data_IF_618691379258
#
_entry.id   IF_618691379258
#
_cell.length_a   1.000
_cell.length_b   1.000
_cell.length_c   1.000
_cell.angle_alpha   90.00
_cell.angle_beta   90.00
_cell.angle_gamma   90.00
#
_symmetry.space_group_name_H-M   'P 1'
#
loop_
_entity.id
_entity.type
_entity.pdbx_description
1 polymer ?
#
# COMPACT_ATOMS: atom_id res chain seq x y z
N UNK A 1 -23.16 -10.57 -1.66
CA UNK A 1 -23.85 -9.73 -0.41
C UNK A 1 -23.53 -8.43 -0.71
N UNK A 2 -24.77 -7.85 -0.93
CA UNK A 2 -25.20 -6.33 -1.23
C UNK A 2 -24.29 -5.31 -0.35
N UNK A 3 -23.82 -5.35 0.72
CA UNK A 3 -23.31 -4.57 1.39
C UNK A 3 -21.60 -4.54 1.31
N UNK A 4 -20.88 -4.98 0.51
CA UNK A 4 -19.43 -5.07 0.14
C UNK A 4 -19.38 -4.89 -1.69
N UNK A 5 -18.79 -3.66 -1.88
CA UNK A 5 -18.60 -3.19 -3.18
C UNK A 5 -19.46 -3.22 -4.24
N UNK A 6 -20.84 -3.20 -3.57
CA UNK A 6 -22.21 -3.41 -4.45
C UNK A 6 -23.03 -1.98 -5.40
N UNK A 7 -23.95 -2.14 -5.92
CA UNK A 7 -24.69 -1.13 -6.56
C UNK A 7 -25.18 -0.38 -5.50
N UNK A 8 -25.50 -0.81 -4.29
CA UNK A 8 -26.53 -0.48 -3.13
C UNK A 8 -26.33 1.32 -3.56
N UNK A 9 -24.84 2.03 -3.65
CA UNK A 9 -24.86 3.28 -3.13
C UNK A 9 -25.84 4.03 -4.80
N UNK A 10 -25.29 3.54 -5.37
CA UNK A 10 -25.65 4.00 -7.11
C UNK A 10 -27.71 3.55 -7.03
N UNK A 11 -28.03 2.91 -6.24
CA UNK A 11 -29.52 2.29 -6.04
C UNK A 11 -30.15 3.34 -5.22
N UNK A 12 -29.55 3.62 -3.57
CA UNK A 12 -30.04 4.51 -2.57
C UNK A 12 -30.28 6.08 -3.76
N UNK A 13 -29.25 5.84 -4.59
CA UNK A 13 -29.26 7.83 -5.46
C UNK A 13 -30.18 7.61 -6.15
N UNK A 14 -30.42 6.42 -7.16
CA UNK A 14 -31.46 6.22 -7.77
C UNK A 14 -33.03 6.19 -7.38
N UNK A 15 -33.18 5.15 -6.44
CA UNK A 15 -34.71 5.34 -6.02
C UNK A 15 -34.41 5.51 -5.05
N UNK A 16 -36.22 6.07 -4.41
CA UNK A 16 -36.32 6.03 -2.78
C UNK A 16 -36.01 4.83 -1.96
N UNK A 17 -35.44 5.29 -0.45
CA UNK A 17 -35.22 3.95 0.26
C UNK A 17 -36.30 3.11 0.68
N UNK A 18 -37.46 3.54 0.68
CA UNK A 18 -38.79 2.71 0.72
C UNK A 18 -39.01 1.74 -0.27
N UNK A 19 -38.45 2.06 -1.59
CA UNK A 19 -38.56 1.14 -2.96
C UNK A 19 -37.61 0.28 -3.07
N UNK A 20 -36.80 -0.06 -1.69
CA UNK A 20 -35.57 -1.18 -1.83
C UNK A 20 -35.91 -1.80 -0.80
N UNK A 21 -35.60 -3.29 -1.09
CA UNK A 21 -35.47 -4.55 -0.01
C UNK A 21 -34.14 -4.72 -0.51
N UNK A 22 -33.58 -5.19 0.41
CA UNK A 22 -31.80 -5.71 0.65
C UNK A 22 -32.06 -6.94 1.63
N UNK A 23 -32.06 -7.77 0.76
CA UNK A 23 -31.92 -9.19 1.48
C UNK A 23 -30.53 -9.72 1.45
N UNK A 24 -29.95 -9.95 2.69
CA UNK A 24 -28.69 -10.30 3.02
C UNK A 24 -28.55 -11.79 2.25
N UNK A 25 -26.85 -11.80 1.96
CA UNK A 25 -26.22 -13.23 1.09
C UNK A 25 -25.08 -13.54 1.52
N UNK A 26 -24.55 -15.10 1.55
CA UNK A 26 -22.98 -15.18 1.99
C UNK A 26 -22.36 -14.34 1.02
N UNK A 27 -21.47 -13.87 1.41
CA UNK A 27 -20.67 -13.22 0.36
C UNK A 27 -19.43 -13.87 0.50
N UNK A 28 -18.85 -13.75 -0.73
CA UNK A 28 -17.72 -14.51 -1.38
C UNK A 28 -16.47 -14.50 -0.55
N UNK A 29 -16.25 -13.65 0.23
CA UNK A 29 -15.35 -13.42 1.88
C UNK A 29 -15.57 -14.29 2.93
N UNK A 30 -16.64 -14.45 3.05
CA UNK A 30 -17.32 -15.19 4.02
C UNK A 30 -16.82 -16.70 3.80
N UNK A 31 -17.45 -17.13 2.60
CA UNK A 31 -16.78 -18.49 1.77
C UNK A 31 -15.68 -18.55 1.93
N UNK A 32 -14.97 -17.48 1.57
CA UNK A 32 -13.33 -18.46 1.31
C UNK A 32 -12.68 -18.11 2.64
N UNK A 33 -13.24 -17.55 3.78
CA UNK A 33 -12.85 -17.95 5.35
C UNK A 33 -13.02 -18.95 5.53
N UNK A 34 -14.62 -19.09 5.01
CA UNK A 34 -14.40 -20.95 5.87
C UNK A 34 -13.46 -21.95 4.78
N UNK A 35 -13.43 -21.98 3.33
CA UNK A 35 -12.48 -22.67 2.89
C UNK A 35 -10.99 -22.40 4.01
N UNK A 36 -10.90 -21.29 4.25
CA UNK A 36 -9.79 -21.32 4.41
C UNK A 36 -9.15 -21.17 6.07
N UNK A 37 -10.18 -21.86 6.88
CA UNK A 37 -10.17 -22.32 8.53
C UNK A 37 -9.99 -20.92 8.65
N UNK A 38 -10.05 -19.63 8.45
CA UNK A 38 -10.18 -17.77 9.09
C UNK A 38 -11.19 -17.67 9.57
N UNK A 39 -11.07 -17.03 10.68
CA UNK A 39 -12.40 -16.00 10.91
C UNK A 39 -12.01 -15.05 9.97
N UNK A 40 -13.11 -14.13 9.79
CA UNK A 40 -13.64 -12.49 9.07
C UNK A 40 -13.51 -11.24 9.71
N UNK A 41 -13.52 -11.48 10.96
CA UNK A 41 -14.32 -10.61 12.23
C UNK A 41 -12.56 -9.41 11.84
N UNK A 42 -11.56 -9.89 11.55
CA UNK A 42 -10.26 -8.73 11.61
C UNK A 42 -9.55 -8.80 10.05
N UNK A 43 -10.53 -9.28 9.10
CA UNK A 43 -10.34 -9.07 7.77
C UNK A 43 -10.25 -7.90 7.05
N UNK A 44 -8.70 -7.20 6.59
CA UNK A 44 -8.97 -6.11 6.00
C UNK A 44 -9.03 -6.24 4.65
N UNK A 45 -10.21 -5.81 3.94
CA UNK A 45 -10.89 -5.81 2.72
C UNK A 45 -10.40 -4.42 1.82
N UNK A 46 -9.79 -5.06 0.55
CA UNK A 46 -8.69 -4.53 -0.35
C UNK A 46 -9.73 -4.64 -1.99
N UNK A 47 -9.90 -3.71 -2.56
CA UNK A 47 -10.95 -4.21 -4.27
C UNK A 47 -9.84 -3.58 -5.17
N UNK A 48 -9.69 -4.25 -5.92
CA UNK A 48 -9.34 -4.18 -7.47
C UNK A 48 -10.49 -3.48 -8.62
N UNK A 49 -11.60 -3.56 -8.13
CA UNK A 49 -12.85 -2.66 -9.19
C UNK A 49 -12.90 -1.58 -8.62
N UNK A 50 -12.90 -0.56 -9.62
CA UNK A 50 -13.44 0.71 -9.95
C UNK A 50 -12.31 1.71 -9.54
N UNK A 51 -12.13 2.62 -8.53
CA UNK A 51 -10.98 3.83 -8.19
C UNK A 51 -9.90 2.68 -7.99
N UNK A 52 -8.90 2.91 -8.93
CA UNK A 52 -7.56 2.23 -8.66
C UNK A 52 -7.09 1.72 -7.60
N UNK A 53 -6.76 1.47 -6.38
CA UNK A 53 -5.69 0.90 -5.64
C UNK A 53 -4.69 0.77 -5.85
N UNK A 54 -3.39 1.67 -5.18
CA UNK A 54 -1.90 1.55 -5.35
C UNK A 54 -1.39 0.64 -5.06
N UNK A 55 -0.16 0.00 -5.38
CA UNK A 55 0.47 -0.95 -5.24
C UNK A 55 1.22 -0.87 -3.63
N UNK A 56 1.52 0.33 -3.40
CA UNK A 56 1.69 0.59 -2.05
C UNK A 56 0.41 0.69 -0.84
N UNK A 57 -0.48 0.78 -1.24
CA UNK A 57 -1.79 0.27 -0.51
C UNK A 57 -1.94 -0.65 0.18
N UNK A 58 -1.46 -1.86 -1.18
CA UNK A 58 -1.74 -3.53 -0.98
C UNK A 58 -0.72 -3.87 -0.33
N UNK A 59 0.40 -3.49 -0.31
CA UNK A 59 1.51 -4.63 0.14
C UNK A 59 1.73 -3.75 1.92
N UNK A 60 1.16 -2.62 2.01
CA UNK A 60 1.20 -1.95 3.38
C UNK A 60 0.40 -3.17 3.98
N UNK A 61 -1.33 -3.19 3.27
CA UNK A 61 -2.48 -3.40 3.82
C UNK A 61 -1.63 -5.03 4.59
N UNK A 62 -1.40 -5.73 3.14
CA UNK A 62 -0.92 -7.21 3.67
C UNK A 62 0.66 -7.67 4.36
N UNK A 63 1.17 -6.26 4.61
CA UNK A 63 2.14 -6.51 5.69
C UNK A 63 1.65 -6.02 6.85
N UNK A 64 0.97 -5.61 7.02
CA UNK A 64 0.69 -5.23 8.53
C UNK A 64 -0.13 -5.92 9.14
N UNK A 65 -1.16 -6.61 8.42
CA UNK A 65 -2.72 -7.48 8.85
C UNK A 65 -2.30 -9.03 8.87
N UNK A 66 -2.76 -9.58 9.90
CA UNK A 66 -2.35 -10.28 9.83
C UNK A 66 -3.49 -11.68 8.56
N UNK A 67 -4.43 -10.85 8.36
CA UNK A 67 -5.40 -11.41 6.84
C UNK A 67 -6.04 -10.09 6.07
N UNK A 68 -5.95 -10.35 5.02
CA UNK A 68 -6.27 -9.52 3.93
C UNK A 68 -7.41 -10.34 3.04
N UNK A 69 -8.15 -9.53 2.73
CA UNK A 69 -8.70 -10.39 1.34
C UNK A 69 -8.94 -9.34 0.08
N UNK A 70 -8.78 -9.43 -0.93
CA UNK A 70 -8.66 -8.97 -2.16
C UNK A 70 -9.55 -9.24 -3.49
N UNK A 71 -10.69 -8.32 -3.18
CA UNK A 71 -11.79 -8.45 -4.34
C UNK A 71 -10.90 -8.21 -5.63
N UNK A 72 -10.56 -9.16 -6.61
CA UNK A 72 -9.93 -9.00 -8.02
C UNK A 72 -10.98 -8.01 -9.29
N UNK A 73 -9.84 -7.35 -9.80
CA UNK A 73 -10.75 -6.79 -10.80
C UNK A 73 -10.21 -7.42 -12.32
N UNK A 74 -10.70 -6.84 -13.09
CA UNK A 74 -9.98 -7.00 -14.70
C UNK A 74 -8.40 -7.42 -14.45
N UNK A 75 -7.93 -6.09 -14.38
CA UNK A 75 -5.96 -5.96 -14.40
C UNK A 75 -5.51 -6.47 -13.62
N UNK A 76 -6.21 -5.96 -11.90
CA UNK A 76 -5.74 -6.15 -11.02
C UNK A 76 -6.43 -7.84 -10.30
N UNK A 77 -5.64 -9.04 -11.33
CA UNK A 77 -6.49 -10.41 -11.02
C UNK A 77 -5.41 -10.96 -9.54
N UNK A 78 -5.85 -12.09 -9.36
CA UNK A 78 -4.82 -13.08 -8.49
C UNK A 78 -3.89 -13.09 -8.72
N UNK A 79 -3.37 -12.97 -10.34
CA UNK A 79 -1.78 -13.06 -10.14
C UNK A 79 -1.02 -12.25 -10.36
N UNK A 80 -1.54 -11.04 -10.92
CA UNK A 80 -1.21 -9.71 -10.66
C UNK A 80 -1.00 -9.38 -9.03
N UNK A 81 -1.94 -9.91 -8.16
CA UNK A 81 -1.63 -9.83 -6.47
C UNK A 81 -0.49 -10.62 -6.12
N UNK A 82 -0.20 -11.68 -6.71
CA UNK A 82 0.51 -12.58 -6.17
C UNK A 82 2.20 -12.06 -6.90
N UNK A 83 2.61 -11.83 -8.19
CA UNK A 83 3.35 -11.23 -8.36
C UNK A 83 3.73 -9.80 -7.86
N UNK A 84 3.20 -9.29 -7.34
CA UNK A 84 3.79 -7.94 -6.24
C UNK A 84 3.90 -8.22 -5.28
N UNK A 85 3.38 -8.94 -4.40
CA UNK A 85 3.60 -9.55 -3.22
C UNK A 85 5.41 -10.54 -3.37
N UNK A 86 5.08 -11.54 -4.22
CA UNK A 86 6.64 -11.77 -4.75
C UNK A 86 7.50 -10.75 -4.62
N UNK A 87 7.57 -9.89 -5.32
CA UNK A 87 8.63 -9.21 -6.15
C UNK A 87 8.72 -7.88 -5.21
N UNK A 88 8.06 -7.67 -3.79
CA UNK A 88 8.61 -6.67 -2.87
C UNK A 88 8.38 -7.17 -1.34
N UNK A 89 9.08 -8.75 -1.54
CA UNK A 89 9.05 -9.33 -0.26
C UNK A 89 8.64 -9.56 0.31
N UNK A 90 7.18 -9.99 0.40
CA UNK A 90 6.11 -10.63 0.30
C UNK A 90 5.18 -12.07 0.37
N UNK A 91 6.69 -12.74 -0.13
CA UNK A 91 6.65 -14.26 -0.51
C UNK A 91 6.53 -14.99 0.94
N UNK A 92 6.85 -14.43 1.92
CA UNK A 92 6.49 -15.49 3.28
C UNK A 92 4.82 -15.48 3.31
N UNK A 93 3.89 -14.94 3.05
CA UNK A 93 2.57 -14.67 3.06
C UNK A 93 1.65 -16.17 2.24
N UNK A 94 1.37 -16.60 3.00
CA UNK A 94 0.34 -17.62 2.60
C UNK A 94 -1.09 -17.19 2.09
N UNK A 95 -1.06 -17.61 0.87
CA UNK A 95 -2.10 -17.50 -0.20
C UNK A 95 -3.48 -18.42 -0.22
N UNK A 96 -4.70 -18.02 -0.43
CA UNK A 96 -5.45 -18.86 -0.89
C UNK A 96 -6.50 -18.07 -1.97
N UNK A 97 -6.80 -18.60 -3.21
CA UNK A 97 -7.67 -17.91 -4.36
C UNK A 97 -8.67 -18.64 -4.06
N UNK A 98 -9.98 -18.40 -4.43
CA UNK A 98 -11.28 -18.53 -4.39
C UNK A 98 -11.86 -18.63 -5.80
N UNK A 99 -12.02 -19.16 -6.29
CA UNK A 99 -12.77 -19.23 -7.71
C UNK A 99 -13.71 -19.80 -7.80
N UNK A 100 -14.88 -18.77 -8.64
CA UNK A 100 -16.48 -19.32 -8.76
C UNK A 100 -17.01 -20.11 -7.56
N UNK A 101 -17.06 -19.45 -6.35
CA UNK A 101 -17.18 -20.04 -5.11
C UNK A 101 -18.57 -20.67 -4.67
N UNK A 102 -19.04 -20.26 -5.70
CA UNK A 102 -21.11 -19.91 -5.42
C UNK A 102 -21.13 -20.85 -6.71
N UNK A 103 -20.55 -21.67 -7.42
CA UNK A 103 -20.80 -22.56 -8.44
C UNK A 103 -20.50 -23.83 -8.35
N UNK A 104 -20.83 -24.73 -8.96
CA UNK A 104 -20.76 -26.21 -9.23
C UNK A 104 -19.28 -26.67 -9.42
N UNK A 105 -18.55 -25.82 -10.14
CA UNK A 105 -16.88 -26.13 -10.89
C UNK A 105 -16.24 -24.96 -9.85
N UNK A 106 -16.66 -24.82 -9.09
CA UNK A 106 -15.83 -24.04 -7.12
C UNK A 106 -14.51 -24.78 -7.54
N UNK A 107 -13.24 -23.76 -7.54
CA UNK A 107 -11.88 -24.23 -7.10
C UNK A 107 -11.06 -23.42 -6.21
N UNK A 108 -10.45 -24.09 -5.10
CA UNK A 108 -9.60 -23.28 -4.18
C UNK A 108 -7.68 -23.65 -4.36
N UNK A 109 -6.83 -22.64 -4.78
CA UNK A 109 -5.99 -23.11 -4.89
C UNK A 109 -5.02 -22.51 -3.87
N UNK A 110 -4.02 -23.02 -3.19
CA UNK A 110 -2.86 -22.50 -2.23
C UNK A 110 -1.78 -22.29 -2.48
N UNK A 111 -0.83 -21.84 -2.40
CA UNK A 111 0.51 -21.65 -2.41
C UNK A 111 1.06 -20.36 -1.92
N UNK A 112 2.11 -20.26 -1.92
CA UNK A 112 3.00 -18.73 -2.04
C UNK A 112 3.05 -17.84 -2.73
N UNK A 113 2.93 -16.43 -2.61
CA UNK A 113 2.79 -15.40 -3.66
C UNK A 113 3.49 -15.77 -5.16
N UNK A 114 4.91 -16.19 -5.25
CA UNK A 114 5.82 -16.77 -6.00
C UNK A 114 5.37 -18.04 -6.72
N UNK A 115 4.80 -18.57 -5.90
CA UNK A 115 4.02 -20.21 -6.61
C UNK A 115 2.89 -20.26 -7.35
N UNK A 116 2.29 -18.85 -7.06
CA UNK A 116 0.75 -18.60 -7.63
C UNK A 116 0.78 -17.48 -8.42
N UNK A 117 2.21 -16.78 -8.90
CA UNK A 117 2.09 -15.42 -9.93
C UNK A 117 2.13 -16.19 -10.71
N UNK A 118 3.10 -17.56 -11.48
CA UNK A 118 2.94 -17.66 -12.56
C UNK A 118 1.48 -18.58 -13.27
N UNK A 119 0.10 -18.17 -12.70
CA UNK A 119 -0.81 -19.38 -12.70
C UNK A 119 -2.18 -18.15 -13.02
N UNK A 120 -2.94 -18.81 -14.21
CA UNK A 120 -4.09 -18.55 -14.82
C UNK A 120 -4.92 -18.59 -13.45
N UNK A 121 -5.99 -17.72 -13.38
CA UNK A 121 -7.06 -17.79 -12.71
C UNK A 121 -8.48 -17.28 -13.37
N UNK A 122 -9.68 -17.55 -12.82
CA UNK A 122 -10.97 -17.41 -13.49
C UNK A 122 -11.73 -16.26 -13.01
N UNK A 123 -12.53 -15.07 -14.19
CA UNK A 123 -12.61 -13.25 -13.46
C UNK A 123 -13.47 -13.27 -12.37
N UNK A 124 -13.65 -14.57 -12.04
CA UNK A 124 -14.74 -14.47 -10.87
C UNK A 124 -14.06 -15.10 -9.24
N UNK A 125 -13.04 -13.95 -9.41
CA UNK A 125 -11.86 -14.90 -8.31
C UNK A 125 -11.84 -13.83 -7.14
N UNK A 126 -11.76 -13.98 -5.55
CA UNK A 126 -11.31 -13.68 -4.65
C UNK A 126 -9.47 -13.80 -3.72
N UNK A 127 -9.27 -13.22 -3.47
CA UNK A 127 -7.63 -13.69 -2.58
C UNK A 127 -7.86 -13.63 -1.12
N UNK A 128 -7.66 -14.14 -0.61
CA UNK A 128 -6.98 -14.19 1.06
C UNK A 128 -5.73 -14.46 1.44
N UNK A 129 -4.71 -13.63 1.71
CA UNK A 129 -3.90 -13.94 2.19
C UNK A 129 -3.67 -13.72 3.71
N UNK A 130 -2.86 -14.83 4.56
CA UNK A 130 -2.65 -14.56 5.48
C UNK A 130 -0.87 -14.33 6.03
N UNK A 131 -0.76 -13.73 6.74
CA UNK A 131 -0.03 -13.12 7.02
C UNK A 131 0.75 -13.47 8.39
N UNK A 132 1.70 -14.74 8.49
CA UNK A 132 1.85 -15.46 9.77
C UNK A 132 2.56 -14.55 10.74
N UNK A 133 3.29 -13.42 9.98
CA UNK A 133 4.23 -12.61 10.88
C UNK A 133 3.56 -10.95 10.39
N UNK A 134 2.34 -10.24 10.30
CA UNK A 134 2.70 -9.02 10.44
C UNK A 134 3.32 -7.95 10.86
N UNK A 135 3.71 -6.58 10.14
CA UNK A 135 4.53 -5.86 10.93
C UNK A 135 4.10 -4.93 11.87
N UNK A 136 4.50 -4.15 13.15
CA UNK A 136 4.11 -3.41 13.85
C UNK A 136 3.09 -1.96 13.15
N UNK A 137 2.27 -1.26 13.17
CA UNK A 137 1.79 -0.33 13.05
C UNK A 137 3.19 0.64 13.24
N UNK A 138 3.80 1.36 12.19
CA UNK A 138 4.57 2.60 12.34
C UNK A 138 4.23 3.66 13.26
N UNK A 139 5.17 4.23 14.25
CA UNK A 139 5.20 4.95 14.81
C UNK A 139 5.09 6.12 13.98
N UNK A 140 3.91 7.55 14.24
CA UNK A 140 3.94 8.51 13.03
C UNK A 140 4.99 9.98 12.91
N UNK A 141 5.76 9.55 14.36
CA UNK A 141 7.00 10.73 14.15
C UNK A 141 7.93 9.39 14.50
N UNK A 142 8.89 8.78 14.09
CA UNK A 142 9.99 7.85 14.42
C UNK A 142 11.52 8.78 15.21
N UNK A 143 11.82 8.31 16.65
CA UNK A 143 13.50 8.98 16.76
C UNK A 143 14.50 9.55 15.69
N UNK A 144 14.95 9.70 16.46
CA UNK A 144 16.42 10.05 15.78
C UNK A 144 16.71 8.50 15.77
N UNK A 145 16.63 7.93 16.67
CA UNK A 145 17.62 6.61 17.10
C UNK A 145 16.92 5.18 15.95
N UNK A 146 15.84 5.44 15.77
CA UNK A 146 15.29 4.30 14.77
C UNK A 146 15.00 4.51 13.41
N UNK A 147 16.56 5.42 12.94
CA UNK A 147 17.00 5.75 11.74
C UNK A 147 18.61 4.91 11.83
N UNK A 148 18.49 3.94 10.43
CA UNK A 148 20.18 4.14 10.51
C UNK A 148 21.15 5.49 10.04
N UNK A 149 22.22 5.64 10.83
CA UNK A 149 22.48 6.61 10.63
C UNK A 149 23.95 6.74 10.46
N UNK A 150 24.39 7.71 9.34
CA UNK A 150 26.15 8.43 8.71
C UNK A 150 26.61 8.98 9.16
N UNK A 151 27.53 9.45 8.62
CA UNK A 151 28.37 10.65 8.78
C UNK A 151 26.71 11.84 7.49
N UNK A 152 26.11 11.48 7.22
CA UNK A 152 25.02 12.30 6.62
C UNK A 152 24.09 13.11 7.20
N UNK A 153 24.08 14.09 7.11
CA UNK A 153 23.47 14.78 7.81
C UNK A 153 21.70 14.34 7.87
N UNK A 154 21.10 14.74 9.03
CA UNK A 154 19.81 14.30 9.50
C UNK A 154 19.01 15.26 10.31
N UNK A 155 17.78 15.45 9.48
CA UNK A 155 16.95 16.36 9.94
C UNK A 155 16.16 16.09 11.49
N UNK A 156 16.46 16.69 12.72
CA UNK A 156 16.36 16.52 14.24
C UNK A 156 15.47 16.21 13.96
N UNK A 157 14.96 15.39 15.21
CA UNK A 157 13.53 14.66 15.18
C UNK A 157 12.29 16.14 15.66
N UNK A 158 12.92 16.86 16.62
CA UNK A 158 12.16 18.17 16.56
C UNK A 158 11.73 18.86 15.35
N UNK A 159 12.72 19.29 14.31
CA UNK A 159 12.37 20.04 13.16
C UNK A 159 11.88 19.32 12.47
N UNK A 160 12.30 17.80 11.96
CA UNK A 160 10.85 16.50 11.19
C UNK A 160 9.66 16.82 11.93
N UNK A 161 9.45 17.45 13.16
CA UNK A 161 7.93 17.24 13.57
C UNK A 161 7.17 18.31 13.93
N UNK A 162 8.04 19.40 13.50
CA UNK A 162 7.95 20.75 13.11
C UNK A 162 7.35 20.91 11.50
N UNK A 163 8.31 20.54 10.65
CA UNK A 163 8.63 20.44 9.15
C UNK A 163 6.79 19.99 8.94
N UNK A 164 7.09 18.42 9.65
CA UNK A 164 5.74 17.95 8.99
C UNK A 164 4.06 18.76 9.27
N UNK A 165 4.26 18.97 10.90
CA UNK A 165 2.74 20.15 10.77
C UNK A 165 2.46 21.18 10.65
N UNK A 166 3.83 21.80 9.73
CA UNK A 166 3.81 23.25 8.86
C UNK A 166 3.27 22.67 7.18
N UNK A 167 4.13 21.22 6.74
CA UNK A 167 3.25 20.58 5.85
C UNK A 167 1.88 20.90 5.40
N UNK A 168 1.37 20.11 6.65
CA UNK A 168 -0.05 19.60 6.96
C UNK A 168 -0.43 18.37 6.23
N UNK A 169 0.21 17.29 5.71
CA UNK A 169 0.15 16.31 4.66
C UNK A 169 -1.23 15.70 5.33
N UNK A 170 -1.93 14.85 4.11
CA UNK A 170 -3.02 14.04 4.22
C UNK A 170 -2.70 12.85 4.06
N UNK A 171 -3.40 11.86 3.98
CA UNK A 171 -3.66 10.67 3.60
C UNK A 171 -3.14 9.80 1.87
N UNK A 172 -3.96 10.95 1.24
CA UNK A 172 -3.60 11.05 -0.25
C UNK A 172 -2.38 12.42 -0.83
N UNK A 173 -1.84 12.96 0.12
CA UNK A 173 -0.63 13.91 -0.66
C UNK A 173 0.09 13.05 -1.22
N UNK A 174 0.56 13.67 -2.21
CA UNK A 174 1.89 13.95 -3.16
C UNK A 174 3.46 14.72 -2.58
N UNK A 175 3.99 14.14 -1.99
CA UNK A 175 4.92 14.70 -1.51
C UNK A 175 6.56 14.79 -2.49
N UNK A 176 6.89 15.80 -3.11
CA UNK A 176 8.55 16.20 -2.91
C UNK A 176 9.30 15.99 -2.04
N UNK A 177 10.65 15.62 -1.70
CA UNK A 177 11.32 15.58 -0.95
C UNK A 177 12.69 15.93 -1.82
N UNK A 178 13.06 16.92 -1.82
CA UNK A 178 14.03 17.38 -2.83
C UNK A 178 15.06 17.66 -1.55
N UNK A 179 16.56 16.87 -1.77
CA UNK A 179 17.79 17.16 -1.20
C UNK A 179 17.19 15.83 -0.10
N UNK A 180 16.69 15.18 0.15
CA UNK A 180 16.31 14.21 1.18
C UNK A 180 17.50 13.35 1.76
N UNK A 181 18.47 13.65 1.61
CA UNK A 181 20.11 13.06 2.24
C UNK A 181 19.38 11.98 2.84
N UNK A 182 19.14 11.74 4.50
CA UNK A 182 18.93 10.73 5.45
C UNK A 182 17.62 9.79 4.36
N UNK A 183 16.78 10.47 4.04
CA UNK A 183 15.64 9.87 3.79
C UNK A 183 14.65 10.10 5.20
N UNK A 184 14.88 11.49 6.43
CA UNK A 184 14.15 11.47 7.69
C UNK A 184 13.22 11.97 7.68
N UNK A 185 12.63 12.89 6.54
CA UNK A 185 11.44 13.95 6.23
C UNK A 185 10.62 12.64 5.05
N UNK A 186 11.25 11.77 4.24
CA UNK A 186 10.63 10.90 3.59
C UNK A 186 9.88 9.95 4.22
N UNK A 187 10.62 9.31 4.91
CA UNK A 187 10.13 8.25 5.86
C UNK A 187 8.83 8.45 6.83
N UNK A 188 9.17 9.69 7.15
CA UNK A 188 8.20 10.15 8.39
C UNK A 188 6.67 10.69 7.70
N UNK A 189 6.81 11.78 6.33
CA UNK A 189 5.87 11.63 5.58
C UNK A 189 5.19 10.66 5.06
N UNK A 190 6.13 9.62 4.46
CA UNK A 190 4.81 8.41 3.70
C UNK A 190 4.39 7.58 4.78
N UNK A 191 4.65 7.83 6.06
CA UNK A 191 3.43 7.43 7.73
C UNK A 191 2.17 7.75 7.41
N UNK A 192 2.46 9.13 7.13
CA UNK A 192 1.37 10.09 6.83
C UNK A 192 0.07 9.79 5.77
N UNK A 193 0.93 9.67 5.04
CA UNK A 193 0.88 9.74 3.28
C UNK A 193 0.28 8.23 2.56
N UNK A 194 -0.75 7.66 3.70
CA UNK A 194 -0.88 6.34 3.61
C UNK A 194 -1.16 5.63 2.08
N UNK A 195 -2.10 6.58 1.21
CA UNK A 195 -2.70 6.15 0.39
C UNK A 195 -2.63 7.18 -0.95
N UNK A 196 -0.80 8.32 -0.23
CA UNK A 196 -0.22 8.98 -1.29
C UNK A 196 0.82 8.40 -1.53
N UNK A 197 2.06 9.25 -2.27
CA UNK A 197 3.23 8.56 -2.69
C UNK A 197 4.28 10.01 -1.98
N UNK A 198 5.32 9.75 -1.46
CA UNK A 198 6.71 10.52 -1.75
C UNK A 198 8.03 10.35 -2.60
N UNK A 199 7.99 11.39 -3.04
CA UNK A 199 9.45 11.10 -4.32
C UNK A 199 10.31 11.67 -3.88
N UNK A 200 11.34 11.14 -3.20
CA UNK A 200 12.64 11.59 -2.77
C UNK A 200 13.69 11.55 -3.48
N UNK A 201 14.15 13.12 -3.82
CA UNK A 201 15.49 13.43 -4.43
C UNK A 201 16.42 13.38 -3.92
N UNK A 202 17.71 12.42 -4.45
CA UNK A 202 18.89 13.07 -3.29
C UNK A 202 19.66 12.79 -5.02
N UNK A 203 20.84 13.75 -4.31
CA UNK A 203 21.90 13.83 -5.66
C UNK A 203 23.12 12.84 -5.08
N UNK A 204 23.75 12.94 -3.85
CA UNK A 204 24.80 12.09 -3.26
C UNK A 204 24.37 10.53 -3.47
N UNK A 205 25.83 10.28 -3.71
CA UNK A 205 25.49 8.36 -3.75
C UNK A 205 25.04 7.79 -2.59
N UNK A 206 26.18 8.62 -1.43
CA UNK A 206 25.90 7.80 -0.09
C UNK A 206 24.74 8.07 0.64
N UNK A 207 24.34 9.55 0.85
CA UNK A 207 22.62 9.74 1.25
C UNK A 207 21.60 8.45 0.35
N UNK A 208 21.81 9.16 -1.15
CA UNK A 208 20.75 8.03 -1.31
C UNK A 208 20.56 6.22 -1.00
N UNK A 209 21.79 5.79 -1.18
CA UNK A 209 22.04 4.43 -0.72
C UNK A 209 21.29 4.46 1.12
N UNK A 210 21.97 5.44 1.60
CA UNK A 210 21.59 5.21 2.85
C UNK A 210 19.62 5.39 3.45
N UNK A 211 19.35 6.77 2.69
CA UNK A 211 17.33 6.51 2.14
C UNK A 211 17.07 5.33 1.51
N UNK A 212 17.43 4.86 1.20
CA UNK A 212 17.15 3.31 0.82
C UNK A 212 16.98 2.13 1.69
N UNK A 213 18.08 1.90 2.39
CA UNK A 213 18.55 1.48 3.32
C UNK A 213 16.82 1.49 4.78
N UNK A 214 16.74 2.73 4.98
CA UNK A 214 15.67 3.61 6.15
C UNK A 214 14.50 3.09 5.39
N UNK A 215 14.12 3.43 4.17
CA UNK A 215 13.02 3.32 3.55
C UNK A 215 12.69 1.76 3.74
N UNK A 216 13.40 0.58 3.28
CA UNK A 216 13.76 -0.83 3.54
C UNK A 216 13.36 -1.01 5.25
N UNK A 217 14.39 -0.34 6.15
CA UNK A 217 14.01 -0.69 7.35
C UNK A 217 12.49 -0.48 8.03
N UNK A 218 12.31 0.93 7.64
CA UNK A 218 10.60 0.92 8.10
C UNK A 218 9.53 0.77 7.39
N UNK A 219 9.97 -0.40 6.21
CA UNK A 219 9.04 -0.95 5.43
C UNK A 219 8.13 -0.23 4.77
N UNK A 220 8.39 0.97 4.01
CA UNK A 220 7.68 1.86 3.34
C UNK A 220 7.57 1.10 1.62
N UNK A 221 6.56 1.50 1.25
CA UNK A 221 6.28 0.96 -0.15
C UNK A 221 5.73 2.00 -0.79
N UNK A 222 5.36 3.61 -0.45
CA UNK A 222 5.37 4.27 -1.13
C UNK A 222 6.19 5.57 -1.23
N UNK A 223 7.32 4.93 -1.07
CA UNK A 223 8.55 6.19 -1.12
C UNK A 223 8.88 5.28 -2.86
N UNK A 224 8.91 6.58 -3.38
CA UNK A 224 9.62 6.19 -5.02
C UNK A 224 11.22 7.26 -4.98
N UNK A 225 12.53 6.48 -4.47
CA UNK A 225 13.49 7.12 -4.64
C UNK A 225 14.16 7.41 -6.36
N UNK A 226 14.66 8.92 -6.21
CA UNK A 226 15.12 9.47 -7.99
C UNK A 226 16.67 9.87 -7.11
N UNK A 227 17.81 9.33 -8.01
CA UNK A 227 18.92 9.70 -8.17
C UNK A 227 19.06 10.92 -8.89
N UNK A 228 19.75 11.84 -8.47
CA UNK A 228 19.82 13.00 -9.59
C UNK A 228 19.59 14.15 -8.91
N UNK A 229 19.63 15.22 -9.62
CA UNK A 229 19.79 16.98 -9.65
C UNK A 229 18.38 16.76 -9.68
N UNK A 230 17.74 18.26 -9.01
CA UNK A 230 16.45 18.27 -8.96
C UNK A 230 16.08 18.91 -9.88
N UNK A 231 16.57 19.88 -10.64
CA UNK A 231 15.80 20.29 -11.74
C UNK A 231 15.83 19.22 -13.07
N UNK A 232 16.97 18.37 -13.10
CA UNK A 232 16.85 17.29 -14.02
C UNK A 232 15.64 16.13 -13.76
N UNK A 233 14.94 15.92 -12.66
CA UNK A 233 14.44 14.85 -11.86
C UNK A 233 13.06 15.05 -12.30
N UNK A 234 12.13 16.98 -11.19
CA UNK A 234 11.22 16.98 -11.28
C UNK A 234 10.08 17.08 -12.18
N UNK A 235 10.62 17.27 -13.50
CA UNK A 235 10.28 17.38 -14.04
C UNK A 235 9.47 15.54 -15.04
N UNK A 236 9.82 14.84 -14.37
CA UNK A 236 9.25 13.24 -14.43
C UNK A 236 8.48 12.92 -13.44
N UNK A 237 8.64 13.48 -12.93
CA UNK A 237 7.54 13.11 -11.28
C UNK A 237 5.97 13.79 -11.62
N UNK A 238 5.64 12.74 -11.02
CA UNK A 238 3.77 13.45 -10.89
C UNK A 238 3.34 14.79 -9.97
N UNK A 239 2.48 15.13 -10.31
CA UNK A 239 2.35 16.93 -9.65
C UNK A 239 2.07 16.42 -8.41
N UNK A 240 3.22 17.51 -7.76
CA UNK A 240 2.90 17.47 -5.81
C UNK A 240 1.08 17.92 -5.48
N UNK A 241 1.13 17.93 -4.28
CA UNK A 241 0.26 18.48 -3.34
C UNK A 241 1.55 19.23 -2.53
N UNK A 242 2.34 18.81 -2.28
CA UNK A 242 3.35 19.52 -1.38
C UNK A 242 4.70 19.10 -1.56
N UNK A 243 5.68 20.01 -1.51
CA UNK A 243 7.26 19.98 -1.59
C UNK A 243 8.05 20.45 -0.54
N UNK A 244 8.71 19.64 0.00
CA UNK A 244 9.66 20.02 0.73
C UNK A 244 10.98 20.18 0.34
N UNK A 245 12.18 21.11 0.77
CA UNK A 245 13.34 21.25 0.18
C UNK A 245 14.30 20.66 1.61
N UNK A 246 14.82 20.13 1.50
CA UNK A 246 15.86 19.89 2.64
C UNK A 246 16.90 20.39 2.18
N UNK A 247 17.48 20.19 1.35
CA UNK A 247 18.63 20.77 1.16
C UNK A 247 19.18 21.23 -0.38
N UNK A 248 19.66 22.11 -0.99
CA UNK A 248 19.21 22.36 -3.02
C UNK A 248 21.33 22.44 -3.12
N UNK A 249 22.08 22.78 -1.90
CA UNK A 249 23.17 23.27 -2.16
C UNK A 249 22.95 24.43 -3.29
N UNK A 250 24.04 24.53 -4.60
CA UNK A 250 24.03 25.93 -5.85
C UNK A 250 22.87 25.38 -6.74
N UNK A 251 21.72 24.55 -6.71
CA UNK A 251 21.24 24.44 -7.46
C UNK A 251 19.68 25.06 -7.48
N UNK A 252 19.40 26.10 -6.53
CA UNK A 252 18.17 26.29 -6.60
C UNK A 252 18.13 28.02 -6.24
#
# INVERSE_FOLDING_TARGET
DPGIYSLMPLLKKRFPSAALEVLPGVSSLRSLCAEAAETWESVKILSGHGRGISEAKVLSTVDRSRTTAFFCGTDKNPRWFCSLLASRGLDHVDVTVGERLSYADKKITRGRPSELAGMDFDGLSIVLAVNPNPSPEPKLLPRDEDFIRTKVPMTREEVRAVVLAKLGLSEDSVLWDIGAGTGSISVAAAMICREGEVHAVEINDEAHALEAENVKKFRLFNVTLHKGGALETIGKLPRPTHIFVGGSGDEL
#
